data_IF_263336357243
#
_entry.id   IF_263336357243
#
_cell.length_a   1.000
_cell.length_b   1.000
_cell.length_c   1.000
_cell.angle_alpha   90.00
_cell.angle_beta   90.00
_cell.angle_gamma   90.00
#
_symmetry.space_group_name_H-M   'P 1'
#
loop_
_entity.id
_entity.type
_entity.pdbx_description
1 polymer ?
#
# COMPACT_ATOMS: atom_id res chain seq x y z
N UNK A 1 0.93 -3.88 -14.40
CA UNK A 1 1.58 -2.95 -14.41
C UNK A 1 2.41 -2.16 -15.41
N UNK A 2 2.40 -1.49 -16.02
CA UNK A 2 2.97 -0.79 -17.33
C UNK A 2 2.85 1.00 -17.31
N UNK A 3 4.18 1.47 -17.61
CA UNK A 3 4.51 3.12 -17.42
C UNK A 3 5.09 3.13 -18.98
N UNK A 4 4.68 3.65 -19.60
CA UNK A 4 5.07 3.66 -20.94
C UNK A 4 5.39 2.94 -21.89
N UNK A 5 5.03 1.50 -21.52
CA UNK A 5 5.32 0.71 -22.81
C UNK A 5 6.60 -0.36 -21.88
N UNK A 6 6.91 0.37 -20.63
CA UNK A 6 7.58 -1.00 -19.92
C UNK A 6 7.12 -1.68 -18.75
N UNK A 7 7.68 -2.68 -18.15
CA UNK A 7 7.09 -3.76 -17.59
C UNK A 7 7.69 -3.52 -16.25
N UNK A 8 6.45 -2.94 -15.34
CA UNK A 8 7.25 -2.65 -14.02
C UNK A 8 6.57 -4.04 -13.19
N UNK A 9 6.49 -5.46 -13.17
CA UNK A 9 5.52 -6.38 -12.81
C UNK A 9 7.10 -7.46 -12.22
N UNK A 10 7.56 -7.06 -12.53
CA UNK A 10 9.50 -7.74 -11.99
C UNK A 10 10.01 -6.67 -10.74
N UNK A 11 9.72 -4.89 -10.87
CA UNK A 11 10.41 -4.29 -10.32
C UNK A 11 10.02 -3.84 -8.77
N UNK A 12 10.43 -3.62 -7.79
CA UNK A 12 10.05 -3.70 -6.23
C UNK A 12 9.27 -2.45 -6.04
N UNK A 13 8.23 -2.56 -5.37
CA UNK A 13 7.03 -1.87 -5.09
C UNK A 13 7.87 -0.28 -4.41
N UNK A 14 8.91 -0.02 -4.26
CA UNK A 14 9.78 1.15 -3.87
C UNK A 14 10.10 1.92 -5.38
N UNK A 15 10.18 1.38 -6.15
CA UNK A 15 10.95 1.76 -7.13
C UNK A 15 9.42 1.89 -8.38
N UNK A 16 8.74 1.12 -8.17
CA UNK A 16 7.07 1.23 -8.56
C UNK A 16 6.60 2.22 -8.16
N UNK A 17 6.40 2.97 -7.19
CA UNK A 17 5.65 3.94 -5.98
C UNK A 17 6.88 5.28 -6.68
N UNK A 18 7.76 5.21 -6.64
CA UNK A 18 8.75 6.25 -6.93
C UNK A 18 8.34 6.60 -8.87
N UNK A 19 8.31 5.73 -9.76
CA UNK A 19 7.73 6.20 -10.72
C UNK A 19 6.40 6.38 -10.86
N UNK A 20 5.24 6.01 -10.10
CA UNK A 20 3.87 6.20 -10.38
C UNK A 20 4.04 7.74 -9.42
N UNK A 21 4.88 7.97 -8.71
CA UNK A 21 4.84 9.51 -7.85
C UNK A 21 5.26 10.86 -9.36
N UNK A 22 6.13 10.29 -10.20
CA UNK A 22 7.38 11.12 -10.70
C UNK A 22 6.10 11.27 -12.07
N UNK A 23 5.61 10.44 -12.42
CA UNK A 23 4.82 9.93 -13.76
C UNK A 23 3.54 11.03 -14.03
N UNK A 24 2.45 11.29 -12.69
CA UNK A 24 1.14 12.16 -12.38
C UNK A 24 1.66 13.14 -11.18
N UNK A 25 0.29 13.80 -11.30
CA UNK A 25 0.01 14.88 -10.16
C UNK A 25 -0.90 14.69 -9.73
N UNK A 26 -1.28 15.47 -8.36
CA UNK A 26 -2.56 14.64 -7.98
C UNK A 26 -3.46 15.95 -7.78
N UNK A 27 -4.73 15.68 -8.24
CA UNK A 27 -5.95 16.52 -8.73
C UNK A 27 -6.99 16.55 -7.64
N UNK A 28 -7.17 17.74 -6.53
CA UNK A 28 -7.61 17.25 -5.15
C UNK A 28 -9.00 16.87 -5.68
N UNK A 29 -9.82 15.93 -4.77
CA UNK A 29 -11.47 15.33 -5.28
C UNK A 29 -11.67 14.46 -6.41
N UNK A 30 -10.18 14.70 -7.69
CA UNK A 30 -10.39 13.53 -8.71
C UNK A 30 -9.74 12.36 -8.38
N UNK A 31 -8.20 12.53 -8.39
CA UNK A 31 -7.14 11.79 -8.97
C UNK A 31 -5.81 12.53 -7.50
N UNK A 32 -6.10 11.38 -6.44
CA UNK A 32 -4.96 11.21 -5.43
C UNK A 32 -4.31 10.11 -5.21
N UNK A 33 -3.11 9.79 -4.84
CA UNK A 33 -2.42 8.97 -4.18
C UNK A 33 -2.96 8.66 -2.68
N UNK A 34 -2.92 6.92 -2.73
CA UNK A 34 -3.44 6.49 -1.43
C UNK A 34 -2.57 7.01 -0.10
N UNK A 35 -3.01 7.81 0.59
CA UNK A 35 -2.10 8.00 1.78
C UNK A 35 -1.09 7.02 2.20
N UNK A 36 -0.15 7.03 2.67
CA UNK A 36 0.64 6.11 3.11
C UNK A 36 1.90 5.94 4.11
N UNK A 37 1.87 5.06 5.54
CA UNK A 37 3.22 4.55 5.98
C UNK A 37 4.44 3.90 5.80
N UNK A 38 5.24 4.21 5.81
CA UNK A 38 6.38 3.27 5.47
C UNK A 38 7.41 3.04 7.08
N UNK A 39 6.73 2.34 7.72
CA UNK A 39 7.23 1.70 9.04
C UNK A 39 7.41 0.20 9.75
N UNK A 40 8.33 0.14 10.29
CA UNK A 40 8.62 -1.47 10.73
C UNK A 40 8.32 -1.47 12.36
N UNK A 41 7.52 -0.07 12.91
CA UNK A 41 7.14 -0.56 14.44
C UNK A 41 5.68 -0.49 14.19
N UNK A 42 5.60 -1.00 15.38
CA UNK A 42 3.91 -1.69 15.07
C UNK A 42 2.78 -0.88 15.77
N UNK A 43 3.23 0.26 16.96
CA UNK A 43 2.69 1.40 17.39
C UNK A 43 2.38 2.19 16.23
N UNK A 44 3.15 2.37 15.42
CA UNK A 44 3.13 3.56 14.44
C UNK A 44 2.20 3.00 13.30
N UNK A 45 2.18 1.90 12.89
CA UNK A 45 1.15 1.11 12.13
C UNK A 45 0.02 0.97 12.66
N UNK A 46 -0.28 0.97 14.30
CA UNK A 46 -1.74 0.97 14.98
C UNK A 46 -2.74 1.89 15.18
N UNK A 47 -1.62 3.11 15.34
CA UNK A 47 -1.84 4.48 15.04
C UNK A 47 -2.54 4.98 13.88
N UNK A 48 -1.39 4.59 12.66
CA UNK A 48 -2.09 4.52 11.24
C UNK A 48 -3.61 4.09 10.86
N UNK A 49 -3.64 2.35 11.66
CA UNK A 49 -4.89 1.88 10.99
C UNK A 49 -6.14 2.99 11.98
N UNK A 50 -5.74 3.15 12.89
CA UNK A 50 -7.30 4.11 14.17
C UNK A 50 -7.15 4.82 13.69
N UNK A 51 -6.82 6.21 12.43
CA UNK A 51 -6.39 6.95 12.40
C UNK A 51 -7.01 6.85 10.78
N UNK A 52 -7.06 5.70 9.54
CA UNK A 52 -7.60 5.14 8.38
C UNK A 52 -8.82 5.33 8.54
N UNK A 53 -9.17 4.39 10.14
CA UNK A 53 -10.77 3.91 10.12
C UNK A 53 -11.94 5.11 10.44
N UNK A 54 -10.95 6.06 11.17
CA UNK A 54 -11.63 7.48 11.58
C UNK A 54 -11.85 8.24 10.45
N UNK A 55 -11.33 8.00 9.74
CA UNK A 55 -11.13 8.58 7.95
C UNK A 55 -12.43 8.19 7.02
N UNK A 56 -12.88 6.83 7.64
CA UNK A 56 -13.67 6.31 6.85
C UNK A 56 -13.56 5.03 6.53
N UNK A 57 -11.94 4.77 5.91
CA UNK A 57 -11.53 3.44 5.38
C UNK A 57 -11.76 2.40 5.99
N UNK A 58 -12.02 0.97 5.27
CA UNK A 58 -11.74 -0.16 5.46
C UNK A 58 -11.00 -0.75 6.69
N UNK A 59 -9.81 -0.04 6.52
CA UNK A 59 -8.25 -0.64 7.31
C UNK A 59 -7.01 -0.15 6.85
N UNK A 60 -6.22 -0.85 6.23
CA UNK A 60 -4.57 -0.37 5.96
C UNK A 60 -4.49 -1.99 4.93
N UNK A 61 -3.85 -1.44 3.88
CA UNK A 61 -2.90 -2.56 3.06
C UNK A 61 -1.54 -2.25 3.33
N UNK A 62 -1.16 -3.65 3.69
CA UNK A 62 0.17 -3.31 4.40
C UNK A 62 0.99 -4.13 3.45
N UNK A 63 2.12 -3.67 3.01
CA UNK A 63 3.15 -4.71 1.64
C UNK A 63 4.21 -4.35 2.14
N UNK A 64 5.40 -5.42 1.76
CA UNK A 64 6.18 -5.59 1.86
C UNK A 64 7.39 -4.83 0.93
N UNK A 65 8.26 -4.02 1.38
CA UNK A 65 9.10 -2.90 0.40
C UNK A 65 10.62 -3.67 -0.38
N UNK A 66 10.82 -4.56 0.36
CA UNK A 66 12.11 -4.69 -0.11
C UNK A 66 12.64 -6.32 -0.67
N UNK A 67 11.98 -7.32 0.59
CA UNK A 67 11.92 -8.71 0.27
C UNK A 67 10.87 -9.00 -0.34
N UNK A 68 10.38 -10.14 -1.70
CA UNK A 68 9.55 -10.47 -2.38
C UNK A 68 8.34 -9.99 -2.49
N UNK A 69 8.42 -8.32 -3.00
CA UNK A 69 7.61 -7.20 -3.23
C UNK A 69 7.17 -7.00 -4.82
N UNK A 70 7.50 -8.36 -5.56
CA UNK A 70 7.50 -8.28 -6.93
C UNK A 70 5.77 -8.45 -6.86
N UNK A 71 5.27 -8.15 -8.16
CA UNK A 71 3.98 -8.58 -8.35
C UNK A 71 3.73 -9.43 -9.03
N UNK A 72 3.07 -10.32 -8.24
CA UNK A 72 2.61 -11.71 -8.80
C UNK A 72 1.43 -12.19 -8.64
N UNK A 73 0.49 -11.83 -9.93
CA UNK A 73 -1.45 -11.92 -9.70
C UNK A 73 -1.53 -13.15 -9.30
N UNK A 74 -1.19 -14.00 -9.65
CA UNK A 74 -1.07 -15.48 -10.02
C UNK A 74 -0.69 -16.24 -8.85
N UNK A 75 -0.20 -15.78 -7.70
CA UNK A 75 0.35 -16.13 -6.39
C UNK A 75 -0.80 -15.28 -5.23
N UNK A 76 -1.66 -15.87 -4.83
CA UNK A 76 -2.19 -15.23 -3.63
C UNK A 76 -0.77 -15.49 -2.49
N UNK A 77 -0.04 -14.86 -2.33
CA UNK A 77 1.22 -14.65 -1.80
C UNK A 77 0.86 -13.72 -0.48
N UNK A 78 1.77 -13.74 0.70
CA UNK A 78 1.48 -13.32 2.03
C UNK A 78 1.89 -11.79 2.05
N UNK A 79 2.35 -11.67 0.28
CA UNK A 79 3.22 -10.21 0.49
C UNK A 79 2.28 -8.71 0.35
N UNK A 80 0.96 -9.24 0.48
CA UNK A 80 -0.27 -7.82 1.25
C UNK A 80 -1.10 -8.08 1.63
N UNK A 81 -1.46 -7.67 2.99
CA UNK A 81 -1.92 -7.99 3.97
C UNK A 81 -3.21 -6.88 3.74
N UNK A 82 -4.31 -7.59 4.43
CA UNK A 82 -5.37 -6.43 4.51
C UNK A 82 -5.57 -6.71 6.25
N UNK A 83 -5.25 -5.29 6.96
CA UNK A 83 -5.95 -5.46 8.49
C UNK A 83 -6.92 -4.69 8.16
N UNK A 84 -8.13 -5.06 9.16
CA UNK A 84 -9.64 -4.07 8.98
C UNK A 84 -9.49 -3.73 10.59
N UNK A 85 -10.70 -3.28 10.71
CA UNK A 85 -11.07 -2.95 12.16
C UNK A 85 -11.70 -3.95 13.01
N UNK A 86 -12.50 -5.33 12.24
CA UNK A 86 -13.03 -6.40 12.88
C UNK A 86 -11.72 -6.95 13.58
N UNK A 87 -10.53 -7.46 13.14
CA UNK A 87 -9.69 -7.72 14.18
C UNK A 87 -9.52 -7.47 15.53
N UNK A 88 -9.53 -6.20 15.92
CA UNK A 88 -9.26 -5.52 17.00
C UNK A 88 -10.38 -5.77 17.60
N UNK A 89 -11.95 -6.19 17.41
CA UNK A 89 -13.04 -6.75 18.27
C UNK A 89 -12.83 -8.17 18.94
N UNK A 90 -11.87 -9.01 18.47
CA UNK A 90 -11.84 -10.19 18.89
C UNK A 90 -10.76 -10.56 20.21
N UNK A 91 -10.80 -9.79 21.49
CA UNK A 91 -9.55 -9.64 22.23
C UNK A 91 -10.18 -9.34 23.54
#
# INVERSE_FOLDING_TARGET
MLLVSQLLIHENLSIRREKLYDSFLEDPGCFQFATALTSSNGDEIQEFLVASVKDGCEGLMIKTSNSDATYEPAKRSNNWLKLKKDYMEDS
#
